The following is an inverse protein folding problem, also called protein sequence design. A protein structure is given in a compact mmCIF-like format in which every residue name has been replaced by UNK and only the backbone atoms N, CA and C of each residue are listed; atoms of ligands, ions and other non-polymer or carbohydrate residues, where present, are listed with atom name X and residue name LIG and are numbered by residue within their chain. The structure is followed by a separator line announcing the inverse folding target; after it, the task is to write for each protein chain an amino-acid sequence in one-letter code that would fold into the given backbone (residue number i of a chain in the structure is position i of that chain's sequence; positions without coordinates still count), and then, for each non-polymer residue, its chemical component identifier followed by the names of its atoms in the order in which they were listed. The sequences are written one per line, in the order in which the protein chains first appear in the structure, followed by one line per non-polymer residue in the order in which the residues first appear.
data_IF_288648438996
#
_entry.id   IF_288648438996
#
_cell.length_a   1.000
_cell.length_b   1.000
_cell.length_c   1.000
_cell.angle_alpha   90.00
_cell.angle_beta   90.00
_cell.angle_gamma   90.00
#
_symmetry.space_group_name_H-M   'P 1'
#
loop_
_entity.id
_entity.type
_entity.pdbx_description
1 polymer ?
#
# COMPACT_ATOMS: atom_id res chain seq x y z
N UNK A 1 56.43 14.51 -22.93
CA UNK A 1 55.82 13.50 -21.57
C UNK A 1 54.15 13.87 -21.05
N UNK A 2 53.31 13.10 -21.42
CA UNK A 2 51.81 13.16 -21.35
C UNK A 2 51.55 12.82 -19.88
N UNK A 3 51.17 13.06 -18.97
CA UNK A 3 50.30 12.26 -17.70
C UNK A 3 49.18 11.95 -17.92
N UNK A 4 48.89 10.54 -17.89
CA UNK A 4 47.38 9.96 -17.91
C UNK A 4 47.04 9.95 -16.54
N UNK A 5 45.96 11.09 -16.49
CA UNK A 5 45.44 11.23 -15.02
C UNK A 5 44.39 9.57 -15.23
N UNK A 6 44.45 9.12 -14.68
CA UNK A 6 43.94 8.23 -14.56
C UNK A 6 42.82 8.13 -13.33
N UNK A 7 41.52 8.43 -13.76
CA UNK A 7 40.31 8.74 -13.22
C UNK A 7 39.70 7.19 -12.54
N UNK A 8 40.09 6.71 -11.94
CA UNK A 8 39.76 5.20 -10.94
C UNK A 8 38.65 5.98 -10.12
N UNK A 9 36.84 6.18 -11.10
CA UNK A 9 35.29 5.90 -10.12
C UNK A 9 36.07 4.50 -9.21
N UNK A 10 36.01 4.74 -7.94
CA UNK A 10 35.53 4.02 -6.97
C UNK A 10 34.03 4.14 -6.60
N UNK A 11 33.62 2.95 -7.61
CA UNK A 11 32.44 2.78 -7.64
C UNK A 11 32.17 2.26 -6.33
N UNK A 12 31.51 2.60 -5.04
CA UNK A 12 31.51 2.63 -3.96
C UNK A 12 30.88 1.20 -3.63
N UNK A 13 31.06 0.09 -3.32
CA UNK A 13 30.43 -1.28 -3.76
C UNK A 13 29.63 -1.01 -1.86
N UNK A 14 28.71 -0.66 -2.29
CA UNK A 14 27.46 -0.81 -0.96
C UNK A 14 27.32 -2.37 -1.00
N UNK A 15 28.03 -3.08 -0.19
CA UNK A 15 27.58 -3.84 0.57
C UNK A 15 26.51 -4.01 1.78
N UNK A 16 25.46 -4.92 1.48
CA UNK A 16 24.45 -4.77 3.28
C UNK A 16 25.64 -4.75 4.50
N UNK A 17 25.56 -3.42 5.22
CA UNK A 17 26.13 -3.47 6.33
C UNK A 17 25.18 -4.10 7.44
N UNK A 18 25.90 -4.61 8.08
CA UNK A 18 25.36 -5.77 9.60
C UNK A 18 25.78 -5.02 10.65
N UNK A 19 26.35 -3.66 10.77
CA UNK A 19 26.64 -3.64 11.75
C UNK A 19 25.53 -3.21 12.84
N UNK A 20 24.86 -2.70 12.55
CA UNK A 20 23.67 -2.74 13.41
C UNK A 20 22.11 -3.06 12.72
N UNK A 21 20.95 -3.28 13.14
CA UNK A 21 20.03 -4.31 13.15
C UNK A 21 19.15 -2.95 11.65
N UNK A 22 19.07 -1.88 12.10
CA UNK A 22 18.63 -0.21 11.76
C UNK A 22 18.93 -0.36 10.10
N UNK A 23 20.42 -0.33 10.03
CA UNK A 23 20.90 0.00 8.65
C UNK A 23 21.26 -1.90 8.15
N UNK A 24 20.83 -2.67 8.58
CA UNK A 24 20.47 -3.71 7.88
C UNK A 24 19.87 -3.69 7.07
N UNK A 25 19.10 -3.69 8.07
CA UNK A 25 16.53 -3.26 7.50
C UNK A 25 16.83 -2.31 6.20
N UNK A 26 17.45 -1.13 6.62
CA UNK A 26 17.46 0.15 5.98
C UNK A 26 18.28 -0.94 3.97
N UNK A 27 19.23 -1.41 4.07
CA UNK A 27 19.88 -1.33 3.25
C UNK A 27 19.19 -3.33 2.22
N UNK A 28 18.79 -3.73 3.47
CA UNK A 28 17.48 -5.22 2.68
C UNK A 28 16.49 -4.71 1.88
N UNK A 29 15.85 -3.11 2.36
CA UNK A 29 14.96 -3.02 1.64
C UNK A 29 15.42 -2.09 -0.07
N UNK A 30 16.50 -1.35 0.47
CA UNK A 30 17.12 -0.99 -0.37
C UNK A 30 17.21 -2.01 -1.58
N UNK A 31 17.99 -3.26 -1.56
CA UNK A 31 19.01 -4.09 -2.03
C UNK A 31 17.50 -4.89 -3.38
N UNK A 32 16.11 -4.78 -2.34
CA UNK A 32 14.96 -5.22 -2.58
C UNK A 32 14.51 -4.45 -3.81
N UNK A 33 14.66 -3.33 -3.83
CA UNK A 33 14.40 -1.68 -4.79
C UNK A 33 15.25 -2.05 -6.23
N UNK A 34 16.40 -2.06 -5.66
CA UNK A 34 17.51 -2.32 -7.16
C UNK A 34 17.24 -3.76 -7.68
N UNK A 35 16.93 -4.76 -6.95
CA UNK A 35 16.74 -5.99 -7.88
C UNK A 35 15.27 -5.70 -8.44
N UNK A 36 14.73 -5.13 -8.12
CA UNK A 36 12.96 -4.84 -8.90
C UNK A 36 13.60 -4.07 -10.30
N UNK A 37 14.33 -3.29 -9.85
CA UNK A 37 15.03 -2.18 -11.01
C UNK A 37 15.76 -2.81 -12.27
N UNK A 38 16.64 -3.98 -11.80
CA UNK A 38 17.47 -4.44 -12.34
C UNK A 38 16.66 -5.78 -13.22
N UNK A 39 15.31 -6.07 -12.75
CA UNK A 39 14.75 -7.30 -13.62
C UNK A 39 14.09 -5.93 -14.75
N UNK A 40 13.61 -4.81 -14.14
CA UNK A 40 13.01 -3.88 -15.09
C UNK A 40 13.82 -3.47 -16.28
N UNK A 41 15.13 -3.40 -15.76
CA UNK A 41 16.42 -2.70 -17.43
C UNK A 41 16.87 -3.80 -17.10
N UNK A 42 16.49 -5.53 -17.32
CA UNK A 42 17.50 -6.71 -17.78
C UNK A 42 18.85 -6.66 -17.52
N UNK A 43 19.10 -5.86 -16.64
CA UNK A 43 20.59 -5.99 -15.85
C UNK A 43 20.81 -7.01 -15.35
N UNK A 44 21.60 -7.85 -15.54
CA UNK A 44 21.84 -9.59 -15.33
C UNK A 44 22.75 -9.27 -14.15
N UNK A 45 24.02 -8.28 -14.25
CA UNK A 45 24.62 -8.42 -13.10
C UNK A 45 24.22 -7.34 -11.60
N UNK A 46 23.65 -6.56 -11.98
CA UNK A 46 22.84 -5.85 -11.03
C UNK A 46 21.97 -7.01 -10.44
N UNK A 47 21.33 -7.09 -10.93
CA UNK A 47 20.03 -8.48 -10.39
C UNK A 47 20.79 -9.66 -9.37
N UNK A 48 22.11 -9.97 -10.29
CA UNK A 48 22.88 -11.15 -8.90
C UNK A 48 23.22 -10.19 -7.94
N UNK A 49 24.12 -8.83 -7.69
CA UNK A 49 23.97 -7.71 -6.91
C UNK A 49 23.17 -7.67 -6.00
N UNK A 50 22.15 -7.55 -6.17
CA UNK A 50 20.89 -7.03 -5.35
C UNK A 50 20.32 -8.42 -4.41
N UNK A 51 20.29 -9.38 -5.25
CA UNK A 51 20.12 -10.48 -4.64
C UNK A 51 20.94 -11.01 -3.60
N UNK A 52 22.63 -11.10 -3.95
CA UNK A 52 23.61 -11.19 -2.59
C UNK A 52 22.86 -10.62 -1.09
N UNK A 53 23.07 -9.49 -1.40
CA UNK A 53 22.44 -8.50 -0.90
C UNK A 53 21.28 -8.77 -0.03
N UNK A 54 20.08 -9.39 -0.81
CA UNK A 54 19.22 -9.07 0.17
C UNK A 54 19.28 -10.82 1.40
N UNK A 55 20.23 -11.38 0.07
CA UNK A 55 20.32 -12.78 1.16
C UNK A 55 21.25 -12.34 2.51
N UNK A 56 22.18 -11.75 2.30
CA UNK A 56 23.03 -11.18 3.36
C UNK A 56 22.42 -10.63 4.44
N UNK A 57 21.67 -9.51 4.14
CA UNK A 57 20.56 -8.60 4.91
C UNK A 57 19.92 -9.28 5.70
N UNK A 58 19.08 -10.51 4.78
CA UNK A 58 17.64 -11.01 5.17
C UNK A 58 18.14 -11.79 6.31
N UNK A 59 19.42 -12.63 6.32
CA UNK A 59 19.82 -13.78 6.98
C UNK A 59 20.24 -13.23 8.69
N UNK A 60 20.63 -11.86 8.34
CA UNK A 60 20.89 -11.09 9.71
C UNK A 60 20.16 -10.27 10.28
N UNK A 61 18.86 -10.46 9.40
CA UNK A 61 17.82 -10.05 10.24
C UNK A 61 16.77 -10.87 10.92
N UNK A 62 17.06 -12.00 10.45
CA UNK A 62 16.38 -13.79 10.39
C UNK A 62 15.14 -14.00 9.75
N UNK A 63 15.26 -12.91 8.99
CA UNK A 63 14.47 -13.25 7.51
C UNK A 63 14.75 -14.60 7.06
N UNK A 64 13.17 -15.11 6.23
CA UNK A 64 13.09 -16.11 5.94
C UNK A 64 13.73 -15.75 4.05
N UNK A 65 14.89 -16.30 3.46
CA UNK A 65 15.75 -15.70 2.28
C UNK A 65 15.25 -16.67 1.11
N UNK A 66 14.75 -17.95 1.55
CA UNK A 66 15.13 -19.50 0.56
C UNK A 66 15.26 -19.37 -0.53
N UNK A 67 13.87 -17.68 -0.95
CA UNK A 67 13.37 -18.08 -2.19
C UNK A 67 14.79 -16.59 -3.26
N UNK A 68 15.13 -16.46 -2.35
CA UNK A 68 16.06 -15.35 -3.58
C UNK A 68 17.39 -16.21 -3.12
N UNK A 69 17.56 -16.81 -2.72
CA UNK A 69 18.79 -17.73 -2.67
C UNK A 69 18.80 -18.63 -4.16
N UNK A 70 17.32 -19.41 -3.85
CA UNK A 70 16.83 -20.29 -5.12
C UNK A 70 16.97 -19.43 -6.24
N UNK A 71 16.86 -18.09 -6.06
CA UNK A 71 16.84 -16.97 -7.45
C UNK A 71 18.04 -16.96 -7.86
N UNK A 72 19.62 -16.83 -6.41
CA UNK A 72 20.16 -16.40 -7.23
C UNK A 72 21.23 -17.80 -7.65
N UNK A 73 21.00 -18.63 -7.02
CA UNK A 73 21.39 -20.10 -7.73
C UNK A 73 21.02 -20.20 -9.51
N UNK A 74 20.03 -20.13 -9.44
CA UNK A 74 19.41 -20.38 -10.83
C UNK A 74 20.08 -19.28 -11.88
N UNK A 75 20.41 -18.01 -11.32
CA UNK A 75 21.13 -16.97 -12.54
C UNK A 75 22.69 -17.17 -12.51
N UNK A 76 23.36 -17.55 -11.21
CA UNK A 76 25.19 -17.57 -10.89
C UNK A 76 25.51 -19.58 -11.22
N UNK A 77 24.65 -20.21 -11.20
CA UNK A 77 24.71 -22.00 -10.83
C UNK A 77 25.51 -22.18 -10.10
N UNK A 78 25.86 -21.36 -8.86
CA UNK A 78 27.05 -21.37 -7.91
C UNK A 78 26.50 -21.46 -6.20
N UNK A 79 26.45 -23.07 -6.21
CA UNK A 79 25.95 -23.11 -4.54
C UNK A 79 26.72 -22.31 -3.38
N UNK A 80 25.91 -21.00 -3.22
CA UNK A 80 26.27 -20.98 -2.11
C UNK A 80 25.86 -21.81 -1.05
N UNK A 81 26.61 -22.91 -0.31
CA UNK A 81 27.01 -23.61 0.86
C UNK A 81 26.09 -23.23 2.02
N UNK A 82 25.11 -24.47 2.08
CA UNK A 82 24.43 -24.63 3.09
C UNK A 82 25.27 -24.65 4.33
N UNK A 83 24.90 -23.66 5.16
CA UNK A 83 25.65 -23.81 6.85
C UNK A 83 25.73 -25.38 7.27
N UNK A 84 27.11 -25.90 7.07
CA UNK A 84 27.27 -26.70 7.73
C UNK A 84 26.72 -27.15 9.19
N UNK A 85 25.80 -27.83 9.99
CA UNK A 85 25.65 -27.99 10.64
C UNK A 85 24.11 -26.67 11.40
N UNK A 86 22.65 -27.61 10.68
CA UNK A 86 21.59 -27.21 11.33
C UNK A 86 22.15 -27.58 13.13
N UNK A 87 21.78 -26.27 13.48
CA UNK A 87 22.05 -26.62 15.52
C UNK A 87 20.84 -27.89 15.62
N UNK A 88 21.86 -29.02 16.05
CA UNK A 88 20.49 -30.60 16.25
C UNK A 88 19.57 -29.25 17.59
N UNK A 89 18.48 -29.43 17.28
CA UNK A 89 17.20 -29.37 17.79
C UNK A 89 17.26 -30.36 18.97
N UNK A 90 18.02 -30.58 20.10
CA UNK A 90 17.59 -30.97 20.64
C UNK A 90 15.84 -31.12 20.96
N UNK A 91 15.46 -32.85 21.62
CA UNK A 91 14.18 -33.18 21.53
C UNK A 91 12.97 -32.07 21.07
N UNK A 92 11.96 -31.71 20.07
CA UNK A 92 10.74 -30.99 20.48
C UNK A 92 10.58 -31.34 22.00
N UNK A 93 10.63 -30.42 22.93
CA UNK A 93 9.82 -29.50 23.89
C UNK A 93 8.49 -30.46 23.55
N UNK A 94 7.80 -31.42 24.32
CA UNK A 94 6.24 -31.21 24.19
C UNK A 94 5.85 -29.12 23.99
N UNK A 95 5.63 -29.08 23.38
CA UNK A 95 5.12 -27.98 23.14
C UNK A 95 3.34 -28.36 23.28
N UNK A 96 3.49 -28.23 24.68
CA UNK A 96 1.87 -27.75 25.62
C UNK A 96 1.02 -26.57 24.44
N UNK A 97 0.36 -27.33 24.15
CA UNK A 97 -0.90 -26.73 23.14
C UNK A 97 -1.02 -25.33 24.13
N UNK A 98 -1.14 -24.25 23.42
CA UNK A 98 -1.50 -23.37 24.39
C UNK A 98 -2.89 -23.08 23.43
N UNK A 99 -3.53 -23.70 24.37
CA UNK A 99 -5.28 -23.56 23.71
C UNK A 99 -5.70 -21.99 24.36
N UNK A 100 -6.63 -21.46 23.92
CA UNK A 100 -7.84 -20.22 24.67
C UNK A 100 -8.81 -20.86 24.85
N UNK A 101 -9.62 -19.87 25.62
CA UNK A 101 -11.24 -20.26 25.44
C UNK A 101 -11.81 -18.95 25.85
N UNK A 102 -13.40 -18.50 25.44
CA UNK A 102 -14.10 -17.72 25.45
C UNK A 102 -14.94 -18.21 26.83
N UNK A 103 -15.05 -17.33 28.04
CA UNK A 103 -15.32 -17.70 28.80
C UNK A 103 -16.57 -16.83 29.34
N UNK A 104 -16.83 -15.47 28.70
CA UNK A 104 -17.54 -15.06 28.75
C UNK A 104 -18.09 -13.67 27.63
N UNK A 105 -19.13 -13.04 27.36
CA UNK A 105 -19.45 -11.80 26.45
C UNK A 105 -19.83 -11.03 26.80
N UNK A 106 -19.63 -10.92 28.46
CA UNK A 106 -19.55 -9.25 29.31
C UNK A 106 -19.67 -9.02 30.10
N UNK A 107 -18.35 -8.74 30.67
CA UNK A 107 -17.14 -8.53 30.00
C UNK A 107 -16.79 -9.65 28.67
N UNK A 108 -16.20 -9.29 28.03
CA UNK A 108 -15.63 -10.25 26.81
C UNK A 108 -14.28 -10.74 27.79
N UNK A 109 -14.16 -12.04 28.12
CA UNK A 109 -13.01 -12.83 28.51
C UNK A 109 -13.23 -13.89 27.97
N UNK A 110 -11.40 -13.91 27.94
CA UNK A 110 -10.52 -14.77 27.00
C UNK A 110 -9.72 -15.46 28.36
N UNK A 111 -9.76 -16.89 28.40
CA UNK A 111 -8.62 -17.58 28.96
C UNK A 111 -7.54 -17.64 27.92
N UNK A 112 -6.32 -17.29 28.65
CA UNK A 112 -5.50 -17.65 28.09
C UNK A 112 -4.55 -18.53 28.90
N UNK A 113 -3.79 -19.79 28.34
CA UNK A 113 -2.95 -20.74 29.14
C UNK A 113 -2.10 -19.98 29.67
N UNK A 114 -1.31 -19.68 29.31
CA UNK A 114 0.14 -18.65 30.05
C UNK A 114 -0.14 -17.47 29.71
N UNK A 115 1.16 -16.62 29.57
CA UNK A 115 1.34 -15.17 29.11
C UNK A 115 1.82 -15.19 27.77
N UNK A 116 1.18 -14.73 27.07
CA UNK A 116 0.89 -14.46 25.64
C UNK A 116 1.64 -13.57 25.02
N UNK A 117 2.08 -13.42 24.04
CA UNK A 117 2.42 -12.53 22.77
C UNK A 117 1.25 -11.52 21.98
N UNK A 118 0.03 -10.66 22.32
CA UNK A 118 -1.22 -10.17 21.86
C UNK A 118 -0.46 -8.75 21.30
N UNK A 119 -0.81 -8.21 19.97
CA UNK A 119 -0.87 -7.53 18.91
C UNK A 119 -2.45 -6.89 19.19
N UNK A 120 -2.31 -5.74 19.41
CA UNK A 120 -4.03 -4.97 19.31
C UNK A 120 -3.67 -4.04 18.09
N UNK A 121 -5.28 -3.88 17.15
CA UNK A 121 -5.16 -3.28 15.50
C UNK A 121 -6.88 -3.02 16.04
N UNK A 122 -6.82 -1.59 15.05
CA UNK A 122 -8.47 -1.62 14.56
C UNK A 122 -8.22 -1.23 13.15
N UNK A 123 -9.30 -1.81 12.62
CA UNK A 123 -9.75 -1.38 10.96
C UNK A 123 -10.96 -0.93 10.61
N UNK A 124 -11.10 -0.33 9.69
CA UNK A 124 -12.31 0.11 9.65
C UNK A 124 -12.70 -0.33 7.64
N UNK A 125 -13.87 -1.02 7.63
CA UNK A 125 -13.68 -1.81 5.82
C UNK A 125 -14.87 -1.58 5.30
N UNK A 126 -15.77 -2.05 4.39
CA UNK A 126 -17.06 -2.03 4.07
C UNK A 126 -17.99 -1.38 4.85
N UNK A 127 -17.86 -0.27 5.85
CA UNK A 127 -18.92 0.40 6.51
C UNK A 127 -18.91 -0.45 7.96
N UNK A 128 -17.55 -1.31 7.92
CA UNK A 128 -17.55 -2.02 9.35
C UNK A 128 -16.13 -1.69 10.02
N UNK A 129 -16.92 -1.05 11.06
CA UNK A 129 -15.41 -1.07 12.52
C UNK A 129 -14.79 -2.52 12.78
N UNK A 130 -13.63 -2.61 13.19
CA UNK A 130 -12.90 -4.02 13.72
C UNK A 130 -11.65 -3.74 14.66
N UNK A 131 -12.42 -4.45 15.77
CA UNK A 131 -11.38 -4.41 16.51
C UNK A 131 -10.31 -6.14 16.90
N UNK A 132 -9.48 -5.78 16.54
CA UNK A 132 -8.45 -7.06 16.41
C UNK A 132 -7.95 -7.33 17.24
N UNK A 133 -7.56 -9.08 18.14
CA UNK A 133 -6.78 -9.14 18.83
C UNK A 133 -6.03 -10.18 17.92
N UNK A 134 -4.73 -9.99 17.53
CA UNK A 134 -3.72 -11.47 17.21
C UNK A 134 -3.16 -11.73 18.60
N UNK A 135 -2.83 -13.29 18.73
CA UNK A 135 -2.62 -14.15 20.04
C UNK A 135 -1.77 -14.60 19.58
N UNK A 136 -0.56 -14.66 19.69
CA UNK A 136 0.60 -15.54 19.29
C UNK A 136 0.85 -16.43 19.88
N UNK A 137 1.33 -17.72 19.38
CA UNK A 137 1.39 -19.03 20.10
C UNK A 137 0.22 -20.03 20.34
N UNK A 138 -1.14 -19.16 20.18
CA UNK A 138 -2.11 -20.02 20.53
C UNK A 138 -2.64 -20.70 19.69
N UNK A 139 -3.75 -21.60 20.34
CA UNK A 139 -4.92 -22.97 19.54
C UNK A 139 -6.23 -22.27 20.08
N UNK A 140 -7.49 -22.18 19.14
CA UNK A 140 -8.42 -22.98 19.38
C UNK A 140 -9.31 -23.97 18.78
N UNK A 141 -9.92 -25.14 19.34
CA UNK A 141 -10.38 -26.08 19.58
C UNK A 141 -11.22 -25.70 18.28
N UNK A 142 -12.11 -24.62 18.03
CA UNK A 142 -12.92 -24.15 17.01
C UNK A 142 -13.45 -22.86 16.49
N UNK A 143 -13.71 -22.50 15.55
CA UNK A 143 -13.96 -21.14 15.54
C UNK A 143 -15.07 -20.87 16.43
N UNK A 144 -15.16 -19.49 17.03
CA UNK A 144 -16.22 -19.14 17.92
C UNK A 144 -16.84 -17.90 17.25
N UNK A 145 -18.23 -17.71 16.69
CA UNK A 145 -18.97 -16.80 15.89
C UNK A 145 -20.30 -16.26 17.30
N UNK A 146 -20.09 -15.35 18.01
CA UNK A 146 -21.33 -15.09 18.86
C UNK A 146 -21.70 -13.16 18.55
N UNK A 147 -23.45 -13.27 18.41
CA UNK A 147 -23.91 -11.88 18.69
C UNK A 147 -23.36 -11.42 19.93
N UNK A 148 -22.94 -9.93 20.12
CA UNK A 148 -22.84 -9.92 21.27
C UNK A 148 -23.91 -8.93 21.85
N UNK A 149 -24.85 -8.11 20.73
CA UNK A 149 -25.47 -6.98 20.71
C UNK A 149 -26.23 -6.91 19.50
N UNK A 150 -27.19 -6.35 19.41
CA UNK A 150 -27.94 -5.46 18.04
C UNK A 150 -27.13 -5.63 16.86
N UNK A 151 -25.96 -4.87 16.78
CA UNK A 151 -25.10 -3.95 15.67
C UNK A 151 -23.96 -4.90 15.90
N UNK A 152 -23.36 -5.48 17.40
CA UNK A 152 -21.61 -5.87 17.67
C UNK A 152 -22.00 -7.84 17.59
N UNK A 153 -20.81 -8.07 17.09
CA UNK A 153 -20.14 -9.44 16.62
C UNK A 153 -19.02 -9.49 17.02
N UNK A 154 -18.60 -11.02 18.02
CA UNK A 154 -17.33 -11.54 18.36
C UNK A 154 -16.75 -12.88 17.56
N UNK A 155 -15.54 -12.92 16.67
CA UNK A 155 -15.65 -14.08 15.85
C UNK A 155 -14.34 -14.30 16.47
N UNK A 156 -13.58 -15.27 16.95
CA UNK A 156 -12.38 -15.97 16.88
C UNK A 156 -12.27 -17.48 16.93
N UNK A 157 -11.12 -16.75 16.02
CA UNK A 157 -11.00 -18.05 14.79
C UNK A 157 -8.86 -18.83 14.77
N UNK A 158 -8.63 -19.33 14.21
CA UNK A 158 -7.10 -20.07 13.87
C UNK A 158 -7.16 -19.10 12.85
N UNK A 159 -6.04 -18.16 12.53
CA UNK A 159 -5.74 -17.32 11.40
C UNK A 159 -4.42 -17.88 10.74
N UNK A 160 -3.62 -18.55 11.77
CA UNK A 160 -2.62 -19.35 10.73
C UNK A 160 -2.10 -20.48 12.37
N UNK A 161 -1.16 -21.24 11.65
CA UNK A 161 -0.54 -22.57 12.53
C UNK A 161 -0.10 -22.02 14.16
N UNK A 162 0.47 -20.49 14.48
CA UNK A 162 0.95 -20.28 15.62
C UNK A 162 -0.23 -19.08 16.24
N UNK A 163 -1.30 -18.81 15.41
CA UNK A 163 -1.47 -17.18 15.53
C UNK A 163 -3.87 -17.69 15.64
N UNK A 164 -4.14 -17.34 17.02
CA UNK A 164 -5.36 -17.04 17.24
C UNK A 164 -5.49 -15.51 17.01
N UNK A 165 -7.15 -15.18 16.24
CA UNK A 165 -7.17 -13.91 16.11
C UNK A 165 -8.68 -13.83 16.42
N UNK A 166 -8.58 -12.72 16.96
CA UNK A 166 -10.20 -12.44 17.79
C UNK A 166 -10.70 -10.73 17.34
N UNK A 167 -11.98 -11.19 17.03
CA UNK A 167 -12.50 -9.85 16.02
C UNK A 167 -13.62 -9.36 16.70
N UNK A 168 -13.98 -8.06 17.07
CA UNK A 168 -14.93 -7.30 17.60
C UNK A 168 -15.05 -6.88 16.28
N UNK A 169 -16.54 -6.58 15.81
CA UNK A 169 -16.91 -5.84 14.25
C UNK A 169 -18.26 -5.57 14.56
N UNK A 170 -18.44 -4.43 14.02
CA UNK A 170 -19.75 -3.72 14.02
C UNK A 170 -19.98 -2.56 12.79
N UNK A 171 -21.26 -2.63 12.46
CA UNK A 171 -21.66 -1.19 11.36
C UNK A 171 -20.82 0.32 12.44
N UNK A 172 -21.50 0.17 13.55
CA UNK A 172 -21.71 1.40 14.46
C UNK A 172 -20.10 1.97 15.24
N UNK A 173 -19.70 3.11 15.12
CA UNK A 173 -18.15 2.63 15.84
C UNK A 173 -18.46 2.74 17.44
N UNK A 174 -17.81 2.50 17.75
CA UNK A 174 -17.35 1.80 19.00
C UNK A 174 -15.95 1.58 19.36
N UNK A 175 -15.53 2.56 20.55
CA UNK A 175 -14.69 1.99 21.91
C UNK A 175 -14.34 0.70 22.54
N UNK A 176 -13.15 0.46 23.18
CA UNK A 176 -13.22 -0.81 23.96
C UNK A 176 -11.91 -0.28 25.23
N UNK A 177 -11.99 -1.11 26.00
CA UNK A 177 -11.06 -0.48 27.23
C UNK A 177 -10.43 -2.61 26.65
N UNK A 178 -9.34 -2.61 27.57
CA UNK A 178 -9.04 -3.89 27.09
C UNK A 178 -7.70 -4.03 28.24
N UNK A 179 -7.71 -5.07 28.93
CA UNK A 179 -6.78 -5.43 29.94
C UNK A 179 -6.01 -7.22 29.87
N UNK A 180 -4.79 -7.41 30.19
CA UNK A 180 -4.29 -8.67 29.93
C UNK A 180 -3.39 -8.57 30.66
N UNK A 181 -3.84 -10.02 31.34
CA UNK A 181 -3.21 -10.31 32.46
C UNK A 181 -2.76 -11.87 31.93
N UNK A 182 -1.39 -12.36 33.03
CA UNK A 182 -1.02 -13.93 32.77
C UNK A 182 -2.26 -14.44 31.90
N UNK A 183 -3.33 -15.01 32.64
CA UNK A 183 -4.36 -16.16 32.59
C UNK A 183 -5.77 -15.32 31.31
N UNK A 184 -5.54 -14.01 31.09
CA UNK A 184 -6.69 -13.74 29.98
C UNK A 184 -6.57 -12.86 30.30
N UNK A 185 -7.67 -12.51 28.76
CA UNK A 185 -7.41 -10.91 27.66
C UNK A 185 -9.39 -10.72 28.10
N UNK A 186 -9.14 -9.68 28.96
CA UNK A 186 -10.71 -9.21 29.42
C UNK A 186 -10.79 -7.69 28.39
N UNK A 187 -11.89 -7.82 27.91
CA UNK A 187 -12.28 -6.65 26.79
C UNK A 187 -13.61 -5.83 27.13
N UNK A 188 -13.63 -5.31 27.51
CA UNK A 188 -14.83 -4.00 27.78
C UNK A 188 -15.33 -3.20 26.88
N UNK A 189 -16.35 -3.35 25.91
CA UNK A 189 -16.76 -2.11 25.40
C UNK A 189 -17.47 -0.96 25.60
N UNK A 190 -17.43 -0.15 25.47
CA UNK A 190 -18.04 1.04 25.51
C UNK A 190 -18.57 1.82 24.65
N UNK A 191 -20.03 2.10 25.12
CA UNK A 191 -20.49 3.03 24.07
C UNK A 191 -20.82 4.41 24.04
N UNK A 192 -19.85 5.36 23.12
CA UNK A 192 -19.91 6.71 23.37
C UNK A 192 -21.57 6.61 22.87
N UNK A 193 -21.93 7.31 23.83
CA UNK A 193 -23.20 8.04 23.74
C UNK A 193 -23.01 9.18 22.77
N UNK A 194 -23.48 9.45 21.33
CA UNK A 194 -23.01 10.30 20.64
C UNK A 194 -23.99 11.86 21.18
N UNK A 195 -23.04 12.52 21.53
CA UNK A 195 -22.97 13.69 22.20
C UNK A 195 -22.61 14.53 21.28
N UNK A 196 -23.43 15.30 20.16
CA UNK A 196 -22.89 15.99 19.38
C UNK A 196 -21.81 17.43 19.87
N UNK A 197 -20.75 17.10 20.32
CA UNK A 197 -19.36 17.78 20.78
C UNK A 197 -18.83 17.69 19.48
N UNK A 198 -18.93 18.64 18.13
CA UNK A 198 -17.61 19.69 17.42
C UNK A 198 -16.86 20.02 18.19
N UNK A 199 -16.02 19.11 19.43
CA UNK A 199 -15.15 19.95 20.19
C UNK A 199 -13.72 19.80 18.89
N UNK A 200 -13.85 20.75 18.35
CA UNK A 200 -12.30 20.74 17.61
C UNK A 200 -10.99 20.32 18.15
N UNK A 201 -10.73 19.03 18.27
CA UNK A 201 -9.12 18.46 18.76
C UNK A 201 -8.57 19.48 17.27
N UNK A 202 -7.73 20.48 17.71
CA UNK A 202 -6.80 20.73 16.71
C UNK A 202 -5.82 19.08 16.68
N UNK A 203 -6.06 18.98 15.93
CA UNK A 203 -4.89 17.66 14.83
C UNK A 203 -3.61 18.75 14.66
N UNK A 204 -2.66 17.87 14.94
CA UNK A 204 -1.26 18.10 15.19
C UNK A 204 -0.57 19.01 13.82
N UNK A 205 -0.16 20.09 13.73
CA UNK A 205 0.47 21.06 12.93
C UNK A 205 0.70 19.77 11.74
N UNK A 206 0.22 19.98 10.18
CA UNK A 206 1.36 19.36 9.10
C UNK A 206 2.32 19.87 9.38
N UNK A 207 3.72 18.87 9.09
CA UNK A 207 5.13 19.48 9.18
C UNK A 207 5.40 19.54 7.54
N UNK A 208 5.10 21.08 7.20
CA UNK A 208 5.63 21.52 5.83
C UNK A 208 6.43 20.80 4.83
N UNK A 209 7.08 20.29 5.44
CA UNK A 209 8.68 19.67 4.62
C UNK A 209 8.34 18.42 3.75
N UNK A 210 7.14 18.02 4.07
CA UNK A 210 6.46 16.54 3.10
C UNK A 210 6.42 17.19 1.82
N UNK A 211 7.41 16.18 0.82
CA UNK A 211 7.82 15.89 -0.40
C UNK A 211 6.41 14.87 -1.11
N UNK A 212 5.67 15.64 -1.96
CA UNK A 212 4.37 15.15 -2.74
C UNK A 212 5.20 14.89 -4.21
N UNK A 213 5.06 14.02 -4.64
CA UNK A 213 4.88 13.75 -6.31
C UNK A 213 3.77 13.34 -7.18
N UNK A 214 2.90 13.99 -7.68
CA UNK A 214 2.01 14.08 -8.67
C UNK A 214 2.40 13.71 -10.31
N UNK A 215 1.67 12.26 -10.72
CA UNK A 215 2.00 12.06 -11.80
C UNK A 215 0.35 11.98 -12.81
N UNK A 216 0.87 12.68 -13.76
CA UNK A 216 -0.18 13.06 -14.86
C UNK A 216 -0.13 11.65 -15.51
N UNK A 217 -0.54 10.71 -15.89
CA UNK A 217 -1.04 9.77 -16.64
C UNK A 217 -1.23 10.19 -18.00
N UNK A 218 -0.07 9.24 -18.95
CA UNK A 218 0.28 9.43 -20.39
C UNK A 218 1.10 10.67 -20.65
N UNK A 219 0.39 11.50 -22.17
CA UNK A 219 1.13 12.34 -22.51
C UNK A 219 1.94 12.18 -24.00
N UNK A 220 1.87 13.13 -24.30
CA UNK A 220 2.65 13.29 -25.82
C UNK A 220 2.11 12.34 -26.89
N UNK A 221 2.70 11.23 -27.70
CA UNK A 221 2.18 10.06 -28.73
C UNK A 221 1.37 9.09 -27.48
N UNK A 222 1.19 9.26 -26.50
CA UNK A 222 0.39 8.22 -25.56
C UNK A 222 -0.88 9.09 -25.16
N UNK A 223 -2.44 9.09 -25.76
CA UNK A 223 -3.31 9.92 -25.53
C UNK A 223 -3.87 9.15 -24.01
N UNK A 224 -3.71 8.00 -23.56
CA UNK A 224 -4.35 7.62 -22.57
C UNK A 224 -5.74 6.95 -23.39
N UNK A 225 -6.67 6.85 -22.72
CA UNK A 225 -8.47 6.36 -22.88
C UNK A 225 -8.47 7.09 -23.89
N UNK A 226 -9.39 6.97 -24.96
CA UNK A 226 -10.29 8.06 -25.75
C UNK A 226 -11.81 7.56 -25.62
N UNK A 227 -12.31 8.73 -24.88
CA UNK A 227 -14.22 8.24 -24.64
C UNK A 227 -14.73 8.94 -25.36
N UNK A 228 -16.22 9.39 -24.18
CA UNK A 228 -17.14 10.30 -24.74
C UNK A 228 -16.74 11.65 -25.63
N UNK A 229 -17.24 12.20 -26.64
CA UNK A 229 -16.70 13.68 -27.30
C UNK A 229 -15.22 13.07 -27.81
N UNK A 230 -14.87 12.32 -27.91
CA UNK A 230 -13.40 11.88 -28.43
C UNK A 230 -12.56 12.76 -27.23
N UNK A 231 -12.83 12.93 -25.96
CA UNK A 231 -12.11 13.40 -25.00
C UNK A 231 -10.95 12.46 -25.11
N UNK A 232 -9.60 13.13 -24.73
CA UNK A 232 -8.51 11.90 -24.35
C UNK A 232 -8.47 12.20 -23.32
N UNK A 233 -7.31 11.05 -22.23
CA UNK A 233 -7.65 11.41 -21.01
C UNK A 233 -6.06 12.20 -20.54
N UNK A 234 -4.95 12.12 -21.46
CA UNK A 234 -3.79 12.85 -21.17
C UNK A 234 -4.47 14.79 -20.74
N UNK A 235 -5.44 14.95 -21.80
CA UNK A 235 -5.89 16.37 -21.55
C UNK A 235 -6.96 16.36 -20.30
N UNK A 236 -7.03 15.52 -19.76
CA UNK A 236 -7.80 15.74 -18.19
C UNK A 236 -7.13 15.57 -16.79
N UNK A 237 -6.05 14.41 -17.38
CA UNK A 237 -5.39 14.08 -16.10
C UNK A 237 -4.72 15.19 -15.69
N UNK A 238 -3.70 16.18 -17.21
CA UNK A 238 -2.47 17.34 -16.86
C UNK A 238 -3.15 18.65 -16.26
N UNK A 239 -4.24 19.04 -16.66
CA UNK A 239 -5.36 20.32 -16.04
C UNK A 239 -5.68 19.68 -14.02
N UNK A 240 -5.96 18.35 -13.84
CA UNK A 240 -6.24 18.64 -12.54
C UNK A 240 -4.81 18.10 -11.73
N UNK A 241 -3.72 17.51 -12.28
CA UNK A 241 -2.24 17.78 -11.68
C UNK A 241 -2.14 18.86 -11.69
N UNK A 242 -2.50 19.77 -12.08
CA UNK A 242 -1.80 21.30 -11.92
C UNK A 242 -2.47 21.73 -11.01
N UNK A 243 -4.38 21.94 -11.02
CA UNK A 243 -5.01 22.09 -9.45
C UNK A 243 -4.43 21.34 -8.68
N UNK A 244 -4.24 20.19 -8.47
CA UNK A 244 -3.59 19.34 -7.44
C UNK A 244 -2.27 20.13 -6.81
N UNK A 245 -1.64 20.10 -7.72
CA UNK A 245 -0.17 20.57 -6.93
C UNK A 245 -0.58 22.34 -6.45
N UNK A 246 -1.03 23.11 -7.23
CA UNK A 246 -1.47 24.71 -6.63
C UNK A 246 -2.17 24.18 -5.22
N UNK A 247 -3.43 23.30 -5.07
CA UNK A 247 -4.19 23.03 -3.68
C UNK A 247 -2.89 22.53 -2.19
N UNK A 248 -2.19 21.38 -2.88
CA UNK A 248 -1.27 21.55 -2.05
C UNK A 248 -0.16 21.85 -1.72
N UNK A 249 0.39 23.05 -2.98
CA UNK A 249 1.46 23.99 -2.77
C UNK A 249 1.13 24.92 -1.59
N UNK A 250 -0.22 25.22 -1.89
CA UNK A 250 -1.05 26.52 -0.94
C UNK A 250 -1.07 26.03 0.69
N UNK A 251 -0.90 24.42 0.58
CA UNK A 251 -0.84 24.03 2.11
C UNK A 251 0.26 23.98 2.85
N UNK A 252 1.55 24.40 2.06
CA UNK A 252 2.83 24.52 2.05
C UNK A 252 3.57 23.14 1.93
N UNK A 253 3.04 21.94 1.16
CA UNK A 253 4.14 20.70 0.73
C UNK A 253 4.79 21.36 -0.42
N UNK A 254 6.29 20.67 -0.34
CA UNK A 254 6.80 20.93 -1.40
C UNK A 254 6.46 19.44 -2.88
N UNK A 255 5.85 20.57 -4.05
CA UNK A 255 5.58 19.06 -4.59
C UNK A 255 6.18 19.67 -6.10
N UNK A 256 5.79 18.45 -6.73
CA UNK A 256 6.66 18.36 -8.13
C UNK A 256 5.66 16.91 -8.86
N UNK A 257 5.84 17.77 -10.28
CA UNK A 257 4.69 17.07 -10.96
C UNK A 257 5.69 16.34 -12.36
N UNK A 258 5.50 15.12 -12.25
CA UNK A 258 5.91 14.05 -13.29
C UNK A 258 6.87 14.12 -15.03
N UNK A 259 5.46 15.41 -15.20
CA UNK A 259 5.08 16.66 -16.46
C UNK A 259 4.17 17.40 -16.24
N UNK A 260 4.61 18.64 -16.80
CA UNK A 260 3.62 19.85 -16.71
C UNK A 260 2.84 20.23 -17.55
N UNK A 261 3.59 19.86 -19.17
CA UNK A 261 3.29 19.70 -20.33
C UNK A 261 2.74 18.57 -20.94
N UNK A 262 2.51 18.60 -22.46
CA UNK A 262 2.00 17.23 -23.06
C UNK A 262 2.81 16.36 -23.71
N UNK A 263 4.07 15.68 -22.71
CA UNK A 263 5.06 15.04 -22.95
C UNK A 263 4.88 13.70 -22.85
N UNK A 264 5.43 12.60 -23.15
CA UNK A 264 5.47 11.31 -23.14
C UNK A 264 6.64 10.97 -21.66
N UNK A 265 6.21 10.24 -20.82
CA UNK A 265 7.02 9.82 -19.93
C UNK A 265 6.82 8.18 -19.90
N UNK A 266 7.72 7.38 -19.86
CA UNK A 266 7.76 6.34 -19.40
C UNK A 266 7.17 5.79 -18.39
N UNK A 267 6.50 4.80 -17.90
CA UNK A 267 6.12 4.39 -16.17
C UNK A 267 7.26 4.04 -15.43
N UNK A 268 8.47 3.93 -15.87
CA UNK A 268 9.85 3.89 -15.06
C UNK A 268 10.63 5.00 -14.63
N UNK A 269 9.93 5.98 -15.79
CA UNK A 269 10.63 7.59 -15.20
C UNK A 269 10.04 8.33 -14.01
N UNK A 270 9.34 7.80 -14.28
CA UNK A 270 7.78 8.36 -13.47
C UNK A 270 8.56 7.83 -11.72
N UNK A 271 8.69 6.96 -11.58
CA UNK A 271 8.80 6.26 -9.95
C UNK A 271 10.12 6.76 -10.21
N UNK A 272 11.18 6.44 -10.82
CA UNK A 272 12.67 7.28 -10.78
C UNK A 272 12.60 8.56 -10.39
N UNK A 273 11.93 9.57 -11.04
CA UNK A 273 11.51 11.20 -10.77
C UNK A 273 11.18 11.19 -9.09
N UNK A 274 10.01 10.56 -8.91
CA UNK A 274 9.75 10.45 -7.42
C UNK A 274 10.80 10.43 -6.38
N UNK A 275 11.60 9.15 -6.82
CA UNK A 275 12.52 8.17 -5.76
C UNK A 275 13.84 9.28 -5.65
N UNK A 276 13.98 9.87 -6.79
CA UNK A 276 15.53 11.32 -7.30
C UNK A 276 15.13 12.60 -6.45
N UNK A 277 13.42 12.82 -6.42
CA UNK A 277 12.95 13.43 -5.25
C UNK A 277 12.84 13.64 -3.76
N UNK A 278 12.99 12.21 -3.57
CA UNK A 278 12.78 11.71 -2.18
C UNK A 278 11.45 11.86 -1.62
N UNK A 279 10.48 11.60 -2.43
CA UNK A 279 8.79 11.86 -2.22
C UNK A 279 8.63 11.23 -1.05
N UNK A 280 7.93 11.66 -0.37
CA UNK A 280 7.34 11.22 0.86
C UNK A 280 6.21 10.25 0.36
N UNK A 281 4.86 10.81 -0.78
CA UNK A 281 3.89 10.33 -1.41
C UNK A 281 4.17 10.51 -2.86
N UNK A 282 3.71 9.37 -3.99
CA UNK A 282 3.79 8.97 -5.00
C UNK A 282 1.98 9.08 -5.67
N UNK A 283 1.55 9.95 -6.08
CA UNK A 283 0.02 10.01 -6.01
C UNK A 283 0.06 9.49 -8.32
N UNK A 284 -0.52 8.74 -8.54
CA UNK A 284 -0.89 8.90 -9.98
C UNK A 284 -2.09 9.29 -10.32
N UNK A 285 -2.41 9.75 -11.75
CA UNK A 285 -4.09 10.15 -12.30
C UNK A 285 -3.78 9.70 -13.46
N UNK A 286 -5.23 9.24 -13.48
CA UNK A 286 -6.12 8.17 -14.61
C UNK A 286 -7.12 8.37 -14.57
N UNK A 287 -8.05 8.37 -15.73
CA UNK A 287 -9.46 8.12 -15.99
C UNK A 287 -9.40 6.60 -16.46
N UNK A 288 -10.55 5.62 -15.90
CA UNK A 288 -11.30 5.07 -16.38
C UNK A 288 -11.61 4.38 -17.58
N UNK A 289 -11.71 3.69 -18.35
CA UNK A 289 -12.48 3.61 -19.91
C UNK A 289 -13.02 2.16 -19.69
N UNK A 290 -14.50 1.72 -20.15
CA UNK A 290 -15.19 0.99 -20.66
C UNK A 290 -16.15 1.48 -21.91
N UNK A 291 -15.72 1.16 -22.93
CA UNK A 291 -16.17 1.54 -24.47
C UNK A 291 -17.08 0.38 -24.51
N UNK A 292 -17.53 -0.95 -23.65
CA UNK A 292 -18.27 -1.84 -24.70
C UNK A 292 -19.58 -1.54 -23.51
N UNK A 293 -18.95 -0.99 -22.16
CA UNK A 293 -20.05 -0.60 -21.24
C UNK A 293 -20.26 0.80 -20.54
N UNK A 294 -20.85 1.72 -21.44
CA UNK A 294 -20.75 3.33 -21.21
C UNK A 294 -21.61 3.40 -19.92
N UNK A 295 -22.12 2.19 -19.33
CA UNK A 295 -23.44 2.78 -18.65
C UNK A 295 -21.91 2.74 -17.24
N UNK A 296 -20.88 2.28 -16.98
CA UNK A 296 -20.23 2.01 -15.97
C UNK A 296 -19.76 3.66 -15.09
N UNK A 297 -19.37 3.92 -14.34
CA UNK A 297 -19.04 4.42 -13.34
C UNK A 297 -18.46 4.86 -12.29
N UNK A 298 -17.66 5.38 -11.79
CA UNK A 298 -17.64 5.91 -10.37
C UNK A 298 -15.96 5.88 -10.36
N UNK A 299 -15.66 6.77 -9.16
CA UNK A 299 -14.52 6.56 -8.65
C UNK A 299 -13.70 5.63 -8.22
N UNK A 300 -12.32 5.24 -8.66
CA UNK A 300 -11.35 3.86 -7.81
C UNK A 300 -10.53 4.25 -7.81
N UNK A 301 -9.61 4.18 -6.13
CA UNK A 301 -8.40 4.21 -5.80
C UNK A 301 -7.49 2.96 -6.05
N UNK A 302 -6.59 2.46 -6.03
CA UNK A 302 -5.71 1.77 -6.37
C UNK A 302 -4.58 1.64 -6.11
N UNK A 303 -3.94 0.82 -4.89
CA UNK A 303 -2.83 0.83 -4.70
C UNK A 303 -1.83 -0.76 -4.80
N UNK A 304 -0.14 -1.03 -5.38
CA UNK A 304 -0.02 -1.93 -5.92
C UNK A 304 -0.17 -2.94 -5.03
N UNK A 305 -0.28 -4.42 -5.51
CA UNK A 305 -0.84 -5.73 -4.91
C UNK A 305 -1.13 -6.71 -5.80
N UNK A 306 -0.91 -7.59 -5.67
CA UNK A 306 -2.04 -9.09 -6.69
C UNK A 306 -3.27 -8.49 -6.42
N UNK A 307 -3.64 -8.22 -8.15
CA UNK A 307 -4.95 -8.15 -8.23
C UNK A 307 -5.96 -9.25 -7.55
N UNK A 308 -7.66 -8.73 -7.02
CA UNK A 308 -8.38 -9.37 -6.21
C UNK A 308 -9.44 -9.81 -6.94
N UNK A 309 -9.60 -9.03 -7.93
CA UNK A 309 -10.49 -9.33 -8.96
C UNK A 309 -10.35 -8.94 -10.42
N UNK A 310 -11.23 -9.73 -11.22
CA UNK A 310 -11.40 -9.29 -12.82
C UNK A 310 -11.40 -8.11 -13.21
N UNK A 311 -12.07 -7.44 -12.46
CA UNK A 311 -11.76 -5.61 -12.59
C UNK A 311 -10.88 -5.30 -12.62
N UNK A 312 -10.17 -5.40 -11.46
CA UNK A 312 -8.57 -4.95 -11.35
C UNK A 312 -7.33 -5.49 -12.33
N UNK A 313 -7.68 -6.61 -12.57
CA UNK A 313 -6.54 -6.91 -13.58
C UNK A 313 -6.74 -6.17 -15.09
N UNK A 314 -8.26 -6.06 -15.33
CA UNK A 314 -8.52 -5.91 -17.03
C UNK A 314 -8.21 -3.81 -16.51
N UNK A 315 -7.99 -3.05 -15.93
CA UNK A 315 -7.99 -1.78 -15.82
C UNK A 315 -6.16 -1.88 -15.38
N UNK A 316 -5.07 -3.11 -14.81
CA UNK A 316 -4.16 -3.08 -14.67
C UNK A 316 -3.30 -3.18 -16.23
N UNK A 317 -4.15 -4.05 -16.80
CA UNK A 317 -3.98 -4.57 -18.19
C UNK A 317 -3.60 -3.32 -19.08
N UNK A 318 -4.75 -2.14 -18.86
CA UNK A 318 -4.81 -0.93 -19.96
C UNK A 318 -3.43 -0.56 -19.76
N UNK A 319 -3.48 0.11 -18.57
CA UNK A 319 -2.17 0.82 -17.58
C UNK A 319 -0.95 0.18 -17.93
N UNK A 320 -1.03 -0.63 -17.87
CA UNK A 320 0.52 -1.32 -18.71
C UNK A 320 0.83 -1.66 -20.13
N UNK A 321 0.15 -1.19 -20.92
CA UNK A 321 0.13 -1.79 -22.50
C UNK A 321 1.29 -1.46 -22.89
N UNK A 322 1.78 0.04 -22.24
CA UNK A 322 2.94 0.98 -22.29
C UNK A 322 3.87 -0.41 -22.61
N UNK A 323 4.11 -0.70 -21.76
CA UNK A 323 5.25 -1.92 -21.28
C UNK A 323 5.83 -2.84 -22.19
N UNK A 324 4.78 -3.29 -22.82
CA UNK A 324 4.60 -4.67 -24.26
C UNK A 324 4.37 -6.29 -22.73
N UNK A 325 3.83 -6.71 -23.75
CA UNK A 325 4.19 -8.15 -23.13
C UNK A 325 4.80 -8.34 -22.31
N UNK A 326 5.20 -8.07 -20.75
CA UNK A 326 5.75 -8.37 -20.34
C UNK A 326 5.35 -9.94 -19.63
N UNK A 327 6.39 -11.13 -19.64
CA UNK A 327 5.98 -12.36 -19.18
C UNK A 327 5.25 -12.91 -17.96
N UNK A 328 4.55 -13.31 -17.23
CA UNK A 328 3.31 -13.17 -15.92
C UNK A 328 4.29 -13.52 -14.86
N UNK A 329 5.58 -14.58 -15.59
CA UNK A 329 6.66 -15.02 -14.48
C UNK A 329 7.12 -13.14 -13.72
N UNK A 330 7.54 -12.83 -14.72
CA UNK A 330 8.55 -11.53 -14.08
C UNK A 330 7.34 -10.59 -13.43
N UNK A 331 6.17 -10.29 -13.66
CA UNK A 331 5.06 -9.80 -12.77
C UNK A 331 4.71 -10.60 -11.63
N UNK A 332 4.94 -11.27 -11.41
CA UNK A 332 4.45 -12.44 -10.26
C UNK A 332 5.89 -12.18 -9.31
N UNK A 333 7.26 -12.14 -9.77
CA UNK A 333 8.56 -11.94 -8.90
C UNK A 333 8.03 -10.56 -8.61
N UNK A 334 7.97 -9.40 -9.19
CA UNK A 334 7.91 -8.35 -9.12
C UNK A 334 7.20 -7.72 -7.54
N UNK A 335 5.54 -8.64 -7.93
CA UNK A 335 4.50 -8.02 -6.65
C UNK A 335 5.16 -9.22 -5.43
N UNK A 336 6.15 -10.32 -5.59
CA UNK A 336 6.40 -11.22 -4.66
C UNK A 336 7.26 -10.50 -3.69
N UNK A 337 8.23 -9.25 -4.17
CA UNK A 337 9.04 -8.35 -3.64
C UNK A 337 8.52 -7.12 -2.80
N UNK A 338 7.22 -6.68 -3.00
CA UNK A 338 6.89 -5.88 -2.35
C UNK A 338 6.65 -5.28 -0.93
N UNK A 339 7.61 -4.60 -0.23
CA UNK A 339 7.04 -4.16 0.81
C UNK A 339 5.82 -4.04 1.68
N UNK A 340 5.68 -5.23 2.70
CA UNK A 340 4.41 -5.50 3.35
C UNK A 340 3.98 -3.70 4.05
N UNK A 341 5.00 -3.14 4.72
CA UNK A 341 4.78 -1.49 4.90
C UNK A 341 4.39 -0.84 4.16
N UNK A 342 4.83 -0.71 3.20
CA UNK A 342 4.39 0.09 1.81
C UNK A 342 3.00 -0.28 1.11
N UNK A 343 2.91 -1.38 1.20
CA UNK A 343 1.58 -1.72 1.09
C UNK A 343 0.15 -1.03 1.87
N UNK A 344 1.02 -1.72 3.19
CA UNK A 344 -0.10 -0.98 4.58
C UNK A 344 -0.70 0.92 4.45
N UNK A 345 1.00 1.12 4.25
CA UNK A 345 0.68 2.94 4.10
C UNK A 345 0.08 3.54 2.78
N UNK A 346 0.12 2.86 1.73
CA UNK A 346 -0.31 3.03 0.84
C UNK A 346 -1.71 2.95 0.27
N UNK A 347 -1.84 1.56 0.89
CA UNK A 347 -3.86 1.28 1.30
C UNK A 347 -4.52 2.50 2.35
N UNK A 348 -3.48 2.66 3.59
CA UNK A 348 -4.58 3.85 4.23
C UNK A 348 -4.71 5.19 3.50
N UNK A 349 -3.32 5.35 2.51
CA UNK A 349 -3.59 7.23 1.86
C UNK A 349 -4.43 6.38 0.84
N UNK A 350 -4.62 5.39 0.06
CA UNK A 350 -5.80 5.55 -0.84
C UNK A 350 -7.39 5.51 -0.03
N UNK A 351 -7.34 4.83 1.34
CA UNK A 351 -8.53 5.16 2.04
C UNK A 351 -9.29 6.45 2.22
N UNK A 352 -7.81 6.96 2.57
CA UNK A 352 -8.56 8.28 3.49
C UNK A 352 -8.56 9.75 1.86
N UNK A 353 -8.07 9.33 0.80
CA UNK A 353 -8.00 10.03 -0.61
C UNK A 353 -9.70 9.82 -0.94
N UNK A 354 -9.69 8.30 -1.10
CA UNK A 354 -10.72 7.53 -1.50
C UNK A 354 -12.44 8.58 -0.87
N UNK A 355 -11.99 8.34 0.50
CA UNK A 355 -12.97 8.29 1.42
C UNK A 355 -13.66 10.36 1.21
N UNK A 356 -12.44 10.98 1.56
CA UNK A 356 -12.23 12.49 0.94
C UNK A 356 -13.26 12.76 -0.35
N UNK A 357 -13.13 12.08 -1.05
CA UNK A 357 -13.24 12.41 -2.20
C UNK A 357 -14.84 12.00 -2.23
N UNK A 358 -15.30 10.46 -2.21
CA UNK A 358 -16.39 10.59 -2.29
C UNK A 358 -17.66 11.20 -0.95
N UNK A 359 -16.98 11.31 -0.11
CA UNK A 359 -17.93 12.57 0.88
C UNK A 359 -18.05 13.65 0.29
N UNK A 360 -17.08 14.41 0.04
CA UNK A 360 -17.44 15.98 -0.57
C UNK A 360 -17.85 15.75 -2.02
N UNK A 361 -17.73 15.29 -2.97
CA UNK A 361 -17.80 14.71 -3.92
C UNK A 361 -19.83 14.93 -4.59
N UNK A 362 -20.24 13.91 -3.25
CA UNK A 362 -21.59 13.94 -3.37
C UNK A 362 -21.88 14.78 -2.36
N UNK A 363 -21.66 16.06 -1.68
CA UNK A 363 -22.88 17.04 -1.19
C UNK A 363 -23.11 17.93 -2.58
N UNK A 364 -22.03 18.26 -3.48
CA UNK A 364 -22.05 19.01 -4.95
C UNK A 364 -22.52 18.66 -5.89
N UNK A 365 -22.78 17.23 -6.04
CA UNK A 365 -22.68 16.50 -7.68
C UNK A 365 -23.13 15.32 -7.07
N UNK A 366 -24.83 15.03 -8.05
CA UNK A 366 -25.51 13.86 -8.00
C UNK A 366 -24.94 12.99 -9.23
N UNK A 367 -25.16 11.21 -8.71
CA UNK A 367 -24.50 10.39 -9.58
C UNK A 367 -22.82 9.71 -9.02
N UNK A 368 -22.43 10.55 -7.76
CA UNK A 368 -21.07 10.16 -7.77
C UNK A 368 -21.01 9.09 -7.20
N UNK A 369 -20.85 7.63 -7.64
CA UNK A 369 -20.38 6.41 -7.13
C UNK A 369 -18.96 6.02 -7.18
N UNK A 370 -19.17 5.23 -5.53
CA UNK A 370 -18.12 4.64 -4.98
C UNK A 370 -17.46 3.41 -5.00
N UNK A 371 -16.36 3.45 -6.35
CA UNK A 371 -15.38 2.50 -6.49
C UNK A 371 -14.86 1.73 -5.51
N UNK A 372 -14.51 2.34 -4.43
CA UNK A 372 -13.61 1.30 -3.76
C UNK A 372 -12.05 1.69 -3.75
N UNK A 373 -11.52 1.37 -2.99
CA UNK A 373 -9.72 1.30 -3.18
C UNK A 373 -9.82 -0.51 -3.27
N UNK A 374 -8.88 -0.41 -4.60
CA UNK A 374 -8.53 -2.08 -4.98
C UNK A 374 -7.27 -2.57 -5.25
N UNK A 375 -6.29 -3.34 -4.78
CA UNK A 375 -5.10 -3.73 -5.17
C UNK A 375 -5.17 -3.67 -6.81
N UNK A 376 -4.28 -3.88 -7.09
CA UNK A 376 -3.63 -3.96 -8.89
C UNK A 376 -2.37 -3.54 -9.05
N UNK A 377 -2.09 -4.67 -10.06
CA UNK A 377 -0.68 -4.77 -10.41
C UNK A 377 -0.12 -3.60 -11.19
N UNK A 378 -0.18 -2.44 -10.84
CA UNK A 378 0.05 -1.03 -11.71
C UNK A 378 1.72 -0.79 -11.68
N UNK A 379 2.67 -1.06 -12.87
CA UNK A 379 3.62 -1.13 -13.44
C UNK A 379 3.89 0.87 -13.03
N UNK A 380 3.35 1.75 -13.14
CA UNK A 380 3.80 3.08 -12.89
C UNK A 380 3.57 2.92 -11.48
N UNK A 381 3.93 2.31 -10.81
CA UNK A 381 3.63 2.27 -8.53
C UNK A 381 4.68 1.28 -8.71
N UNK A 382 5.27 0.61 -9.64
CA UNK A 382 6.11 -0.45 -9.55
C UNK A 382 7.67 0.16 -9.25
N UNK A 383 8.38 0.12 -8.51
CA UNK A 383 9.70 0.56 -7.85
C UNK A 383 9.94 1.96 -7.11
N UNK A 384 8.65 2.17 -6.42
CA UNK A 384 8.64 3.81 -5.74
C UNK A 384 8.98 3.25 -4.39
N UNK A 385 9.84 3.94 -3.65
CA UNK A 385 10.36 3.73 -2.04
C UNK A 385 9.51 4.57 -1.69
N UNK A 386 8.23 4.84 -1.85
CA UNK A 386 7.13 5.55 -0.64
C UNK A 386 5.93 5.33 -0.81
N UNK A 387 5.11 5.77 0.00
CA UNK A 387 3.31 5.22 -0.13
C UNK A 387 2.99 5.46 -1.42
N UNK A 388 2.59 4.65 -2.76
CA UNK A 388 2.29 4.75 -3.70
C UNK A 388 0.62 4.84 -4.41
N UNK A 389 0.26 5.39 -4.96
CA UNK A 389 -1.54 5.26 -5.50
C UNK A 389 -1.94 5.50 -6.62
N UNK A 390 -2.66 5.41 -7.40
CA UNK A 390 -3.27 5.67 -8.87
C UNK A 390 -4.82 5.45 -8.23
N UNK A 391 -5.17 6.96 -8.93
CA UNK A 391 -6.41 7.07 -8.86
C UNK A 391 -7.06 7.03 -9.96
N UNK A 392 -8.19 6.40 -10.39
CA UNK A 392 -9.09 6.48 -11.29
C UNK A 392 -10.27 7.44 -11.24
N UNK A 393 -10.00 8.78 -11.81
CA UNK A 393 -10.85 10.22 -11.74
C UNK A 393 -12.00 9.66 -11.89
N UNK A 394 -13.11 8.74 -12.64
CA UNK A 394 -14.05 8.90 -12.92
C UNK A 394 -13.59 8.29 -14.46
N UNK A 395 -15.03 7.62 -15.24
CA UNK A 395 -14.82 7.04 -17.01
C UNK A 395 -15.12 7.78 -17.81
N UNK A 396 -13.88 7.82 -18.74
CA UNK A 396 -14.32 9.02 -19.81
C UNK A 396 -14.98 8.40 -20.62
N UNK A 397 -15.41 7.00 -20.60
CA UNK A 397 -16.68 6.22 -21.34
C UNK A 397 -18.01 6.59 -21.23
N UNK A 398 -18.21 7.52 -20.29
CA UNK A 398 -19.62 6.88 -19.48
C UNK A 398 -20.24 8.86 -20.13
N UNK A 399 -21.34 9.04 -20.46
CA UNK A 399 -21.72 10.64 -20.61
C UNK A 399 -21.56 11.42 -19.64
N UNK A 400 -22.33 11.27 -18.59
CA UNK A 400 -21.99 12.46 -17.69
C UNK A 400 -21.07 12.37 -16.40
N UNK A 401 -19.63 11.21 -16.16
CA UNK A 401 -18.53 11.64 -15.99
C UNK A 401 -17.75 12.63 -16.60
N UNK A 402 -17.73 11.98 -18.04
CA UNK A 402 -17.13 12.91 -19.04
C UNK A 402 -17.26 14.44 -19.06
N UNK A 403 -18.21 14.61 -19.01
CA UNK A 403 -18.28 16.03 -19.03
C UNK A 403 -18.26 16.58 -17.69
N UNK A 404 -18.64 16.07 -16.61
CA UNK A 404 -17.81 16.49 -15.38
C UNK A 404 -16.04 16.52 -15.82
N UNK A 405 -15.27 15.28 -15.61
CA UNK A 405 -14.28 15.47 -15.59
C UNK A 405 -13.37 16.78 -16.70
N UNK A 406 -13.96 17.28 -17.62
CA UNK A 406 -13.40 18.59 -18.36
C UNK A 406 -13.90 19.57 -17.94
N UNK A 407 -15.04 19.62 -16.97
CA UNK A 407 -15.40 20.85 -16.25
C UNK A 407 -14.30 21.33 -15.04
N UNK A 408 -13.60 22.60 -15.41
CA UNK A 408 -12.80 23.19 -14.50
C UNK A 408 -13.06 23.45 -12.88
N UNK A 409 -14.10 23.22 -12.65
CA UNK A 409 -15.00 23.58 -11.62
C UNK A 409 -15.05 22.48 -10.37
N UNK A 410 -15.01 21.31 -11.49
CA UNK A 410 -15.33 20.17 -10.81
C UNK A 410 -13.59 19.50 -10.90
N UNK A 411 -12.63 19.97 -11.36
CA UNK A 411 -11.66 19.51 -11.17
C UNK A 411 -10.55 20.05 -10.40
N UNK A 412 -10.88 21.47 -10.31
CA UNK A 412 -10.63 22.04 -8.94
C UNK A 412 -11.51 21.61 -7.77
N UNK A 413 -12.43 21.47 -7.45
CA UNK A 413 -13.04 20.66 -5.84
C UNK A 413 -12.41 19.02 -6.11
N UNK A 414 -12.39 18.88 -7.04
CA UNK A 414 -11.55 17.48 -7.07
C UNK A 414 -10.27 17.05 -6.61
N UNK A 415 -9.31 18.01 -7.05
CA UNK A 415 -7.85 18.71 -6.33
C UNK A 415 -7.90 18.65 -5.19
N UNK A 416 -8.66 19.70 -4.86
CA UNK A 416 -9.18 20.39 -3.40
C UNK A 416 -9.32 18.86 -2.69
N UNK A 417 -10.66 18.76 -2.94
CA UNK A 417 -10.60 16.99 -2.33
C UNK A 417 -9.27 15.62 -2.22
N UNK A 418 -9.03 15.61 -3.21
CA UNK A 418 -7.66 14.98 -3.27
C UNK A 418 -6.87 15.38 -1.73
N UNK A 419 -6.65 16.47 -1.97
CA UNK A 419 -5.54 17.51 -0.91
C UNK A 419 -6.34 17.45 0.08
N UNK A 420 -7.39 17.50 0.84
CA UNK A 420 -8.02 17.17 2.24
C UNK A 420 -7.83 15.81 2.48
N UNK A 421 -7.76 14.48 1.69
CA UNK A 421 -7.66 13.30 1.81
C UNK A 421 -6.15 13.09 1.96
N UNK A 422 -4.98 13.47 1.58
CA UNK A 422 -3.55 13.73 1.85
C UNK A 422 -3.58 14.31 3.44
N UNK A 423 -3.63 15.67 3.75
CA UNK A 423 -3.43 16.35 4.63
C UNK A 423 -4.35 15.19 6.30
N UNK A 424 -5.70 14.19 5.64
CA UNK A 424 -6.05 13.54 6.32
C UNK A 424 -4.63 12.16 6.95
N UNK A 425 -4.63 11.92 5.65
CA UNK A 425 -3.39 10.97 5.73
C UNK A 425 -2.04 11.06 6.99
N UNK A 426 -1.52 12.21 6.18
CA UNK A 426 -0.43 13.01 7.20
C UNK A 426 -0.76 13.11 8.99
N UNK A 427 -1.66 13.30 8.76
CA UNK A 427 -2.47 13.67 10.34
C UNK A 427 -2.28 12.46 11.32
N UNK A 428 -2.56 11.45 10.40
CA UNK A 428 -2.81 10.15 11.45
C UNK A 428 -1.70 9.43 11.59
N UNK A 429 -0.25 9.34 10.11
CA UNK A 429 0.98 9.15 10.14
C UNK A 429 1.86 10.16 9.92
N UNK A 430 2.26 11.01 11.13
CA UNK A 430 3.14 11.61 10.95
C UNK A 430 4.45 11.73 10.63
#
# INVERSE_FOLDING_TARGET
MRLLIIFIFFTSLFACDTSNRTTAYRDYNKAKTDYIQSILDNKKQLKIKSLRDIVKCGRYLGFNVSKYQNRLYELTKTHISKPKSKPKFQNPLKIQSNYISLISTNPIKIRLSKKMKIHFSTLYRSHTYYKIFDIYNAKVVKAIVKKLDKDKFLKIAQNNRKRVRVVIYSKKKFTIKYNITSSYLIIKIKYNKVKNQNKYIPLPAIQHNKVIVIDAGHGGKDPGGIGQYHIREKNIVLPLAKDLKYELTKRGYKVYLTRDSDKFITLRNRTKFANRKKADLFISLHCNIAPKHPEVHGIETYFLSPARSARAKRVAKLENSAIGNLRTTTQNIVLNFLNKNKIIDSTKLALDIQKSLIYNLKKHYKGIKDGGVRPAPFWVLVGSSMPAILIETGFISNKSEARKLVNKTYQRRYAKYIADGIDNYFRKNP
#
